data_IF_114476652475
#
_entry.id   IF_114476652475
#
_cell.length_a   1.000
_cell.length_b   1.000
_cell.length_c   1.000
_cell.angle_alpha   90.00
_cell.angle_beta   90.00
_cell.angle_gamma   90.00
#
_symmetry.space_group_name_H-M   'P 1'
#
loop_
_entity.id
_entity.type
_entity.pdbx_description
1 polymer ?
#
# COMPACT_ATOMS: atom_id res chain seq x y z
N UNK A 1 -59.90 14.18 -37.42
CA UNK A 1 -60.14 14.64 -36.42
C UNK A 1 -60.82 13.63 -35.53
N UNK A 2 -60.58 13.82 -33.97
CA UNK A 2 -60.78 13.16 -33.41
C UNK A 2 -60.02 12.48 -31.87
N UNK A 3 -58.94 13.94 -31.60
CA UNK A 3 -58.35 13.55 -30.32
C UNK A 3 -59.39 13.59 -28.70
N UNK A 4 -59.56 12.98 -28.23
CA UNK A 4 -59.91 13.19 -26.72
C UNK A 4 -58.73 11.86 -25.71
N UNK A 5 -58.12 12.81 -25.24
CA UNK A 5 -57.08 12.26 -23.75
C UNK A 5 -58.29 12.28 -22.95
N UNK A 6 -58.41 11.14 -22.06
CA UNK A 6 -59.18 11.10 -20.74
C UNK A 6 -58.69 11.92 -19.43
N UNK A 7 -58.66 12.66 -19.19
CA UNK A 7 -58.17 13.29 -17.51
C UNK A 7 -59.02 12.73 -16.42
N UNK A 8 -58.64 12.90 -15.93
CA UNK A 8 -59.11 11.93 -14.58
C UNK A 8 -59.64 13.08 -14.13
N UNK A 9 -61.20 13.20 -13.70
CA UNK A 9 -61.63 14.56 -12.61
C UNK A 9 -61.75 14.49 -11.12
N UNK A 10 -60.72 14.59 -10.26
CA UNK A 10 -60.95 14.67 -8.84
C UNK A 10 -62.03 15.50 -8.44
N UNK A 11 -62.99 13.72 -7.87
CA UNK A 11 -64.14 14.42 -7.51
C UNK A 11 -64.29 14.78 -6.07
N UNK A 12 -64.47 16.27 -5.50
CA UNK A 12 -64.19 16.78 -4.38
C UNK A 12 -65.59 16.94 -3.42
N UNK A 13 -65.47 15.78 -2.88
CA UNK A 13 -66.85 15.67 -1.88
C UNK A 13 -66.45 16.51 -0.78
N UNK A 14 -67.33 17.63 -0.74
CA UNK A 14 -67.80 18.68 0.21
C UNK A 14 -68.98 17.75 1.21
N UNK A 15 -68.82 17.70 2.44
CA UNK A 15 -70.02 17.36 3.45
C UNK A 15 -70.89 18.51 3.82
N UNK A 16 -72.20 17.89 3.81
CA UNK A 16 -73.55 19.01 3.24
C UNK A 16 -73.79 19.25 5.07
N UNK A 17 -73.05 19.60 5.82
CA UNK A 17 -73.34 19.75 7.23
C UNK A 17 -71.82 20.43 7.68
N UNK A 18 -72.03 21.31 8.39
CA UNK A 18 -70.66 22.40 8.71
C UNK A 18 -70.57 21.29 10.32
N UNK A 19 -69.21 20.63 10.12
CA UNK A 19 -68.06 20.07 11.40
C UNK A 19 -68.08 21.29 11.97
N UNK A 20 -68.86 21.76 13.55
CA UNK A 20 -68.48 22.18 14.57
C UNK A 20 -67.45 21.87 15.51
N UNK A 21 -65.84 21.68 15.37
CA UNK A 21 -65.22 21.48 16.27
C UNK A 21 -65.51 22.42 17.85
N UNK A 22 -65.02 21.75 19.05
CA UNK A 22 -65.08 22.21 20.08
C UNK A 22 -64.46 23.21 20.33
N UNK A 23 -64.73 24.54 20.70
CA UNK A 23 -63.13 25.50 21.38
C UNK A 23 -62.19 24.85 21.93
N UNK A 24 -62.42 23.99 22.66
CA UNK A 24 -61.44 23.14 23.62
C UNK A 24 -60.33 22.22 22.82
N UNK A 25 -60.98 21.59 21.82
CA UNK A 25 -60.20 21.21 20.84
C UNK A 25 -59.59 21.95 20.19
N UNK A 26 -59.89 22.84 19.42
CA UNK A 26 -59.05 24.28 18.72
C UNK A 26 -58.01 24.43 19.14
N UNK A 27 -58.47 24.49 20.93
CA UNK A 27 -57.12 25.10 21.32
C UNK A 27 -56.21 24.01 21.59
N UNK A 28 -56.87 22.89 21.49
CA UNK A 28 -55.81 21.71 21.92
C UNK A 28 -54.83 21.73 20.81
N UNK A 29 -55.17 22.07 19.63
CA UNK A 29 -54.32 21.69 18.40
C UNK A 29 -53.79 22.54 18.18
N UNK A 30 -54.11 24.05 18.68
CA UNK A 30 -53.32 25.70 18.50
C UNK A 30 -51.68 25.36 19.60
N UNK A 31 -52.34 24.80 20.71
CA UNK A 31 -51.59 24.88 21.88
C UNK A 31 -50.38 23.73 21.78
N UNK A 32 -50.80 22.56 20.75
CA UNK A 32 -49.58 21.50 20.38
C UNK A 32 -48.72 22.01 19.58
N UNK A 33 -47.48 21.83 20.64
CA UNK A 33 -46.33 21.71 20.22
C UNK A 33 -45.97 21.00 19.01
N UNK A 34 -46.30 19.95 19.01
CA UNK A 34 -46.27 18.69 17.77
C UNK A 34 -47.04 18.96 17.05
N UNK A 35 -46.56 19.54 15.71
CA UNK A 35 -46.85 19.36 14.47
C UNK A 35 -46.93 18.03 13.51
N UNK A 36 -47.38 18.33 12.24
CA UNK A 36 -47.12 17.10 11.55
C UNK A 36 -45.46 17.31 11.37
N UNK A 37 -44.82 18.32 11.26
CA UNK A 37 -43.17 18.32 10.73
C UNK A 37 -42.53 18.08 12.03
N UNK A 38 -42.93 18.49 13.21
CA UNK A 38 -41.90 18.18 14.59
C UNK A 38 -42.43 16.58 14.67
N UNK A 39 -43.31 15.35 14.55
CA UNK A 39 -43.25 14.12 14.05
C UNK A 39 -42.56 13.70 13.52
N UNK A 40 -42.75 14.05 12.37
CA UNK A 40 -41.74 13.39 11.10
C UNK A 40 -39.72 13.93 11.15
N UNK A 41 -39.70 15.01 11.71
CA UNK A 41 -38.51 15.21 12.27
C UNK A 41 -37.88 14.44 13.14
N UNK A 42 -38.92 13.77 14.53
CA UNK A 42 -38.39 13.18 15.63
C UNK A 42 -38.11 11.16 14.81
N UNK A 43 -39.62 11.19 13.76
CA UNK A 43 -39.60 10.14 13.29
C UNK A 43 -37.81 9.72 12.43
N UNK A 44 -37.43 11.04 12.00
CA UNK A 44 -36.24 10.68 10.74
C UNK A 44 -34.57 10.71 11.76
N UNK A 45 -35.01 11.38 13.02
CA UNK A 45 -33.71 11.03 13.76
C UNK A 45 -33.86 9.90 14.81
N UNK A 46 -34.86 8.83 15.06
CA UNK A 46 -34.76 8.00 15.57
C UNK A 46 -34.66 6.77 13.96
N UNK A 47 -34.36 6.90 13.23
CA UNK A 47 -33.73 6.07 12.12
C UNK A 47 -32.81 6.47 12.05
N UNK A 48 -32.05 7.55 11.91
CA UNK A 48 -30.95 8.16 12.00
C UNK A 48 -29.87 6.95 12.95
N UNK A 49 -30.40 7.33 14.09
CA UNK A 49 -29.63 6.39 15.10
C UNK A 49 -29.94 5.28 15.33
N UNK A 50 -30.72 4.53 14.85
CA UNK A 50 -31.02 3.07 14.50
C UNK A 50 -30.09 2.85 13.64
N UNK A 51 -29.85 3.17 12.25
CA UNK A 51 -28.61 3.26 11.45
C UNK A 51 -27.89 3.15 11.93
N UNK A 52 -27.08 4.55 12.57
CA UNK A 52 -26.09 4.60 13.59
C UNK A 52 -25.78 3.41 13.81
N UNK A 53 -26.49 3.05 15.06
CA UNK A 53 -26.17 1.62 15.80
C UNK A 53 -25.85 0.07 15.33
N UNK A 54 -26.55 0.11 14.57
CA UNK A 54 -26.43 -1.12 13.65
C UNK A 54 -25.11 -0.92 12.19
N UNK A 55 -24.73 -0.06 12.19
CA UNK A 55 -23.64 0.45 11.09
C UNK A 55 -22.42 0.27 12.24
N UNK A 56 -22.59 0.43 13.54
CA UNK A 56 -21.42 0.26 14.56
C UNK A 56 -21.30 -1.11 14.75
N UNK A 57 -22.45 -1.37 14.94
CA UNK A 57 -22.65 -3.43 14.98
C UNK A 57 -21.60 -4.00 14.06
N UNK A 58 -21.72 -3.70 12.80
CA UNK A 58 -21.41 -3.87 11.53
C UNK A 58 -19.61 -3.42 11.33
N UNK A 59 -19.28 -2.26 11.59
CA UNK A 59 -18.06 -1.83 11.91
C UNK A 59 -16.79 -2.79 13.29
N UNK A 60 -17.73 -2.99 13.76
CA UNK A 60 -16.85 -4.23 14.48
C UNK A 60 -16.75 -5.58 14.65
N UNK A 61 -17.85 -5.86 14.07
CA UNK A 61 -17.97 -7.41 13.07
C UNK A 61 -16.95 -7.65 11.96
N UNK A 62 -16.94 -6.22 11.08
CA UNK A 62 -16.12 -6.61 10.04
C UNK A 62 -14.63 -6.66 10.35
N UNK A 63 -14.37 -5.77 11.60
CA UNK A 63 -12.89 -5.94 12.23
C UNK A 63 -12.57 -7.04 12.88
N UNK A 64 -13.53 -7.63 13.45
CA UNK A 64 -13.28 -8.94 13.91
C UNK A 64 -12.85 -9.84 13.27
N UNK A 65 -13.97 -9.75 11.92
CA UNK A 65 -13.79 -10.81 10.67
C UNK A 65 -12.31 -10.42 10.06
N UNK A 66 -12.05 -9.29 9.72
CA UNK A 66 -10.55 -9.12 9.33
C UNK A 66 -9.66 -9.62 10.43
N UNK A 67 -9.49 -9.16 11.38
CA UNK A 67 -8.87 -9.77 12.67
C UNK A 67 -8.36 -11.46 11.98
N UNK A 68 -9.58 -12.32 12.89
CA UNK A 68 -9.82 -13.45 12.38
C UNK A 68 -9.18 -13.72 10.90
N UNK A 69 -9.47 -13.27 10.03
CA UNK A 69 -8.86 -13.13 8.51
C UNK A 69 -7.39 -13.13 8.57
N UNK A 70 -7.28 -12.13 8.90
CA UNK A 70 -5.59 -12.34 8.85
C UNK A 70 -4.50 -13.07 9.71
N UNK A 71 -5.07 -13.25 11.38
CA UNK A 71 -4.18 -14.22 11.93
C UNK A 71 -4.63 -15.52 11.29
N UNK A 72 -5.85 -16.05 10.82
CA UNK A 72 -5.84 -17.24 9.75
C UNK A 72 -4.64 -17.70 8.70
N UNK A 73 -4.56 -15.78 7.88
CA UNK A 73 -4.19 -16.15 7.08
C UNK A 73 -2.39 -16.62 7.11
N UNK A 74 -1.95 -15.64 8.22
CA UNK A 74 -0.93 -15.29 8.62
C UNK A 74 -0.79 -17.28 9.41
N UNK A 75 -1.32 -17.51 10.19
CA UNK A 75 -1.03 -18.85 10.81
C UNK A 75 -1.28 -20.03 9.96
N UNK A 76 -2.19 -19.85 8.88
CA UNK A 76 -2.33 -20.90 7.39
C UNK A 76 -0.71 -20.85 7.00
N UNK A 77 0.18 -19.78 6.46
CA UNK A 77 1.71 -19.74 6.20
C UNK A 77 2.44 -20.61 7.45
N UNK A 78 2.07 -20.98 8.44
CA UNK A 78 3.30 -21.56 9.96
C UNK A 78 2.98 -23.05 9.91
N UNK A 79 1.71 -24.00 8.90
CA UNK A 79 2.05 -24.98 9.05
C UNK A 79 1.50 -25.80 8.18
N UNK A 80 2.68 -26.17 7.13
CA UNK A 80 3.17 -27.99 7.21
C UNK A 80 4.88 -27.28 5.79
N UNK A 81 5.54 -27.76 7.17
CA UNK A 81 7.22 -27.96 6.18
C UNK A 81 7.80 -27.22 6.07
N UNK A 82 7.46 -25.52 5.84
CA UNK A 82 8.72 -24.83 5.55
C UNK A 82 9.02 -23.62 6.68
N UNK A 83 9.53 -23.89 7.98
CA UNK A 83 8.97 -23.78 9.29
C UNK A 83 11.25 -23.83 9.20
N UNK A 84 11.52 -23.33 8.23
CA UNK A 84 12.82 -22.92 7.86
C UNK A 84 13.40 -21.90 7.38
N UNK A 85 12.65 -21.02 8.14
CA UNK A 85 12.89 -19.58 7.42
C UNK A 85 12.69 -18.51 8.46
N UNK A 86 12.95 -19.09 10.10
CA UNK A 86 13.80 -18.03 10.83
C UNK A 86 14.45 -17.27 10.45
N UNK A 87 14.02 -15.39 11.13
CA UNK A 87 15.26 -14.49 10.62
C UNK A 87 16.76 -15.22 10.95
N UNK A 88 17.07 -16.21 11.75
CA UNK A 88 17.90 -16.63 13.02
C UNK A 88 19.15 -17.82 11.86
N UNK A 89 17.68 -18.37 10.87
CA UNK A 89 18.27 -19.42 10.17
C UNK A 89 19.00 -18.61 8.96
N UNK A 90 18.23 -17.53 8.44
CA UNK A 90 18.79 -16.69 7.74
C UNK A 90 20.45 -15.84 7.94
N UNK A 91 20.22 -15.36 9.22
CA UNK A 91 21.11 -14.83 9.84
C UNK A 91 22.60 -15.89 9.46
N UNK A 92 22.18 -16.87 10.46
CA UNK A 92 23.23 -18.40 10.02
C UNK A 92 23.90 -18.63 8.54
N UNK A 93 22.66 -18.62 7.72
CA UNK A 93 22.81 -18.66 5.79
C UNK A 93 24.24 -17.43 5.91
N UNK A 94 23.10 -16.43 5.79
CA UNK A 94 24.30 -14.74 5.66
C UNK A 94 25.79 -14.92 6.18
N UNK A 95 26.25 -15.53 7.66
CA UNK A 95 27.34 -15.44 7.90
C UNK A 95 28.18 -16.78 7.68
N UNK A 96 27.45 -17.85 6.88
CA UNK A 96 28.48 -19.07 6.24
C UNK A 96 28.79 -18.76 4.67
N UNK A 97 27.85 -18.40 4.13
CA UNK A 97 28.37 -17.53 2.75
C UNK A 97 29.14 -16.27 2.82
N UNK A 98 29.22 -15.11 3.79
CA UNK A 98 30.08 -14.64 4.29
C UNK A 98 31.32 -15.39 4.04
N UNK A 99 31.46 -16.40 5.26
CA UNK A 99 32.98 -16.50 5.25
C UNK A 99 33.20 -17.30 4.33
N UNK A 100 32.76 -17.99 3.35
CA UNK A 100 33.26 -18.88 2.27
C UNK A 100 33.02 -17.82 0.91
N UNK A 101 33.26 -16.85 1.24
CA UNK A 101 33.53 -15.81 0.15
C UNK A 101 35.22 -14.95 0.56
N UNK A 102 35.15 -15.17 2.15
CA UNK A 102 36.40 -14.65 3.13
C UNK A 102 37.69 -15.53 2.56
N UNK A 103 37.62 -16.69 2.76
CA UNK A 103 38.59 -17.69 2.16
C UNK A 103 38.64 -17.97 0.46
N UNK A 104 37.12 -17.67 0.02
CA UNK A 104 37.75 -17.70 -1.38
C UNK A 104 38.54 -16.31 -1.87
N UNK A 105 38.10 -15.34 -1.67
CA UNK A 105 39.19 -13.94 -2.09
C UNK A 105 40.53 -14.72 -1.78
N UNK A 106 41.09 -15.09 -0.83
CA UNK A 106 42.31 -15.66 -0.43
C UNK A 106 42.64 -16.14 -2.06
N UNK A 107 41.90 -17.16 -1.98
CA UNK A 107 42.64 -18.24 -3.40
C UNK A 107 42.28 -17.09 -5.00
N UNK A 108 41.09 -15.87 -4.62
CA UNK A 108 41.30 -15.39 -5.70
C UNK A 108 42.12 -13.92 -5.90
N UNK A 109 43.04 -14.00 -4.88
CA UNK A 109 44.09 -12.97 -5.38
C UNK A 109 45.08 -13.54 -6.17
N UNK A 110 44.98 -13.31 -7.55
CA UNK A 110 45.49 -13.48 -8.50
C UNK A 110 47.29 -12.64 -8.53
N UNK A 111 48.22 -14.02 -7.89
CA UNK A 111 49.75 -13.44 -7.86
C UNK A 111 50.42 -12.67 -8.95
N UNK A 112 49.84 -11.64 -8.98
CA UNK A 112 50.53 -10.48 -10.27
C UNK A 112 52.10 -10.97 -9.92
N UNK A 113 53.24 -11.49 -10.71
CA UNK A 113 54.50 -11.28 -10.71
C UNK A 113 55.21 -9.48 -10.03
N UNK A 114 55.70 -9.75 -9.51
CA UNK A 114 56.23 -8.31 -8.36
C UNK A 114 56.91 -7.70 -10.21
N UNK A 115 57.38 -8.27 -11.01
CA UNK A 115 57.95 -7.89 -12.20
C UNK A 115 57.03 -7.00 -13.14
N UNK A 116 55.48 -7.72 -13.15
CA UNK A 116 54.81 -7.07 -13.92
C UNK A 116 53.86 -6.11 -12.96
N UNK A 117 54.45 -5.73 -11.86
CA UNK A 117 53.76 -4.34 -11.29
C UNK A 117 54.93 -3.32 -11.26
N UNK A 118 55.81 -3.40 -11.05
CA UNK A 118 56.46 -2.59 -11.59
C UNK A 118 56.74 -2.13 -13.18
N UNK A 119 56.77 -2.94 -13.84
CA UNK A 119 57.07 -2.27 -15.16
C UNK A 119 55.32 -1.58 -15.46
N UNK A 120 54.16 -2.00 -14.48
CA UNK A 120 52.49 -1.37 -14.81
C UNK A 120 53.20 0.05 -14.11
N UNK A 121 54.21 0.36 -13.36
CA UNK A 121 54.60 1.55 -12.07
C UNK A 121 55.06 2.38 -13.30
N UNK A 122 56.31 1.80 -13.67
CA UNK A 122 57.15 2.39 -14.93
C UNK A 122 56.53 2.83 -16.25
N UNK A 123 55.34 2.45 -16.68
CA UNK A 123 54.52 2.61 -17.64
C UNK A 123 53.64 4.14 -16.97
N UNK A 124 53.13 4.16 -16.12
CA UNK A 124 52.13 5.07 -15.15
C UNK A 124 52.81 6.10 -15.22
N UNK A 125 53.93 5.92 -14.54
CA UNK A 125 55.51 6.76 -14.21
C UNK A 125 55.84 7.53 -15.65
N UNK A 126 55.98 7.18 -16.28
CA UNK A 126 56.60 7.76 -17.78
C UNK A 126 55.58 8.58 -18.53
N UNK A 127 54.02 7.90 -18.39
CA UNK A 127 52.62 8.46 -19.34
C UNK A 127 52.45 9.70 -17.99
N UNK A 128 52.78 10.13 -17.00
CA UNK A 128 52.58 10.65 -16.13
C UNK A 128 53.31 12.16 -16.44
N UNK A 129 54.89 11.72 -16.64
CA UNK A 129 55.97 12.66 -16.85
C UNK A 129 55.21 13.10 -18.22
N UNK A 130 54.78 12.80 -19.46
CA UNK A 130 54.96 12.53 -20.53
C UNK A 130 53.20 13.05 -21.14
N UNK A 131 52.28 13.59 -20.07
CA UNK A 131 50.96 13.99 -20.48
C UNK A 131 50.96 15.08 -21.37
N UNK A 132 49.97 14.89 -22.19
CA UNK A 132 50.16 15.51 -23.45
C UNK A 132 50.77 15.75 -24.63
N UNK A 133 51.52 14.25 -24.44
CA UNK A 133 52.78 14.80 -25.96
C UNK A 133 52.39 13.14 -25.86
N UNK A 134 52.17 12.63 -27.78
CA UNK A 134 51.30 11.54 -27.92
C UNK A 134 52.20 10.11 -28.19
N UNK A 135 53.76 10.10 -27.58
CA UNK A 135 54.67 9.09 -28.35
C UNK A 135 55.65 9.17 -27.58
N UNK A 136 56.11 9.21 -26.55
CA UNK A 136 57.11 9.03 -25.43
C UNK A 136 57.14 7.80 -24.12
N UNK A 137 56.57 7.01 -24.11
CA UNK A 137 56.49 5.59 -23.36
C UNK A 137 56.41 4.27 -24.04
N UNK A 138 57.38 3.75 -24.93
CA UNK A 138 56.82 2.92 -26.15
C UNK A 138 57.90 1.74 -25.42
N UNK A 139 58.88 2.28 -24.86
CA UNK A 139 59.51 0.70 -24.68
C UNK A 139 58.91 0.31 -23.30
N UNK A 140 58.66 1.13 -22.29
CA UNK A 140 57.88 0.92 -21.56
C UNK A 140 56.70 -0.18 -21.63
N UNK A 141 55.92 0.24 -22.01
CA UNK A 141 54.51 -0.24 -22.86
C UNK A 141 55.25 -1.65 -23.72
N UNK A 142 56.11 -1.36 -24.24
CA UNK A 142 56.62 -2.91 -24.78
C UNK A 142 57.32 -3.96 -23.73
N UNK A 143 58.07 -3.61 -22.63
CA UNK A 143 58.53 -4.20 -21.42
C UNK A 143 56.92 -4.62 -20.62
N UNK A 144 56.37 -3.86 -20.54
CA UNK A 144 54.94 -4.44 -20.04
C UNK A 144 54.12 -5.42 -20.76
N UNK A 145 53.67 -4.97 -22.52
CA UNK A 145 53.33 -6.05 -22.77
C UNK A 145 54.02 -7.78 -23.18
N UNK A 146 55.38 -7.61 -23.07
CA UNK A 146 56.38 -8.85 -23.18
C UNK A 146 55.85 -9.84 -21.69
N UNK A 147 55.85 -8.89 -20.16
CA UNK A 147 55.74 -9.61 -19.10
C UNK A 147 54.59 -10.04 -19.04
N UNK A 148 53.77 -9.62 -19.97
CA UNK A 148 51.89 -9.71 -19.75
C UNK A 148 51.09 -10.66 -20.88
N UNK A 149 52.04 -11.28 -21.92
CA UNK A 149 51.75 -11.96 -23.50
C UNK A 149 51.80 -13.54 -23.04
N UNK A 150 52.13 -14.01 -21.70
CA UNK A 150 52.41 -15.23 -20.98
C UNK A 150 51.21 -15.35 -19.58
N UNK A 151 50.51 -14.42 -19.33
CA UNK A 151 49.24 -14.73 -18.28
C UNK A 151 48.03 -14.54 -19.72
#
# INVERSE_FOLDING_TARGET
MGSSASRPETKVFTPAAPVDFSASFLSQLEASAESDYSRAQHTEKYIQERVLAELAKLEAEAGNRFHNAVDGSLLNNYDKEDSKLSVSEADGKITALTKALKENIELAKVHVPEATREAREAVISCLKENSGKPLNCWEEVSQFKKLTKDF
#
